data_IF_728265823881
#
_entry.id   IF_728265823881
#
_cell.length_a   1.000
_cell.length_b   1.000
_cell.length_c   1.000
_cell.angle_alpha   90.00
_cell.angle_beta   90.00
_cell.angle_gamma   90.00
#
_symmetry.space_group_name_H-M   'P 1'
#
loop_
_entity.id
_entity.type
_entity.pdbx_description
1 polymer ?
#
# COMPACT_ATOMS: atom_id res chain seq x y z
N UNK A 1 18.75 -22.21 5.28
CA UNK A 1 19.00 -21.84 6.93
C UNK A 1 17.68 -22.69 7.32
N UNK A 2 18.29 -22.97 8.69
CA UNK A 2 16.96 -23.82 9.47
C UNK A 2 16.29 -22.98 10.32
N UNK A 3 15.25 -23.06 11.09
CA UNK A 3 14.65 -22.40 12.21
C UNK A 3 13.75 -23.01 12.95
N UNK A 4 13.95 -23.44 14.29
CA UNK A 4 13.06 -24.05 14.84
C UNK A 4 11.99 -23.28 15.93
N UNK A 5 10.52 -23.21 15.58
CA UNK A 5 9.37 -22.88 16.02
C UNK A 5 8.48 -23.76 16.54
N UNK A 6 8.61 -23.24 18.00
CA UNK A 6 7.50 -24.07 19.02
C UNK A 6 5.89 -23.78 18.99
N UNK A 7 5.13 -24.63 17.94
CA UNK A 7 3.76 -24.54 17.70
C UNK A 7 3.08 -24.87 18.99
N UNK A 8 1.68 -24.03 19.42
CA UNK A 8 0.84 -24.87 20.08
C UNK A 8 0.22 -26.36 20.01
N UNK A 9 0.04 -26.98 20.56
CA UNK A 9 -0.90 -28.35 20.14
C UNK A 9 -1.94 -28.26 19.38
N UNK A 10 -3.19 -27.08 19.29
CA UNK A 10 -3.97 -26.82 18.86
C UNK A 10 -3.55 -26.64 17.38
N UNK A 11 -2.44 -26.11 17.09
CA UNK A 11 -2.23 -25.43 16.08
C UNK A 11 -1.40 -26.45 14.95
N UNK A 12 -0.50 -27.23 16.15
CA UNK A 12 0.14 -28.31 15.19
C UNK A 12 -0.72 -29.39 14.50
N UNK A 13 -1.68 -29.82 15.36
CA UNK A 13 -2.57 -30.82 14.98
C UNK A 13 -3.46 -30.08 14.08
N UNK A 14 -4.32 -29.15 13.52
CA UNK A 14 -4.83 -28.69 12.74
C UNK A 14 -3.81 -28.87 11.26
N UNK A 15 -2.56 -28.50 11.41
CA UNK A 15 -1.70 -28.12 9.99
C UNK A 15 -1.14 -29.68 9.89
N UNK A 16 -0.92 -31.08 10.53
CA UNK A 16 -0.50 -31.99 10.79
C UNK A 16 -1.88 -32.96 9.95
N UNK A 17 -2.96 -32.26 10.27
CA UNK A 17 -4.65 -32.78 9.31
C UNK A 17 -4.68 -32.36 8.12
N UNK A 18 -4.00 -31.03 7.87
CA UNK A 18 -4.15 -30.48 6.90
C UNK A 18 -2.93 -30.95 5.45
N UNK A 19 -2.29 -31.03 6.21
CA UNK A 19 -0.84 -31.90 5.63
C UNK A 19 -0.67 -33.39 4.74
N UNK A 20 -1.95 -33.97 5.61
CA UNK A 20 -2.16 -35.49 5.38
C UNK A 20 -3.54 -35.64 4.01
N UNK A 21 -4.21 -34.13 4.18
CA UNK A 21 -5.47 -34.38 3.24
C UNK A 21 -4.82 -34.07 2.12
N UNK A 22 -4.01 -32.84 2.01
CA UNK A 22 -3.36 -32.47 0.78
C UNK A 22 -2.51 -33.25 -0.04
N UNK A 23 -1.94 -34.09 1.09
CA UNK A 23 -0.75 -35.24 0.17
C UNK A 23 0.62 -34.27 0.68
N UNK A 24 0.45 -32.89 1.12
CA UNK A 24 1.40 -32.20 1.30
C UNK A 24 2.55 -32.32 2.73
N UNK A 25 3.81 -31.87 2.36
CA UNK A 25 4.89 -32.16 3.48
C UNK A 25 4.62 -30.92 4.53
N UNK A 26 4.48 -30.55 5.71
CA UNK A 26 4.94 -29.78 7.03
C UNK A 26 5.30 -28.67 6.54
N UNK A 27 6.82 -28.80 6.05
CA UNK A 27 8.22 -27.83 6.04
C UNK A 27 7.72 -27.44 4.45
N UNK A 28 6.81 -28.20 3.65
CA UNK A 28 6.16 -26.72 2.46
C UNK A 28 5.10 -26.00 2.65
N UNK A 29 3.81 -26.29 3.44
CA UNK A 29 3.37 -25.98 3.76
C UNK A 29 3.89 -24.45 4.87
N UNK A 30 4.42 -24.92 5.70
CA UNK A 30 4.95 -23.62 6.44
C UNK A 30 5.62 -23.12 5.47
N UNK A 31 6.71 -22.81 4.86
CA UNK A 31 7.29 -22.41 3.98
C UNK A 31 5.98 -21.39 2.77
N UNK A 32 5.39 -21.69 2.24
CA UNK A 32 4.16 -21.22 1.48
C UNK A 32 3.65 -20.30 2.35
N UNK A 33 3.44 -20.66 3.70
CA UNK A 33 2.38 -19.61 4.64
C UNK A 33 3.22 -18.47 4.79
N UNK A 34 4.55 -18.89 5.41
CA UNK A 34 5.83 -17.73 5.71
C UNK A 34 5.72 -16.88 4.40
N UNK A 35 5.87 -17.35 3.08
CA UNK A 35 6.08 -16.59 1.86
C UNK A 35 4.51 -15.75 1.60
N UNK A 36 3.65 -16.34 2.02
CA UNK A 36 2.65 -15.39 1.50
C UNK A 36 2.33 -14.17 2.91
N UNK A 37 3.00 -14.63 3.74
CA UNK A 37 2.87 -13.59 5.15
C UNK A 37 3.78 -12.84 4.92
N UNK A 38 4.85 -12.81 4.13
CA UNK A 38 5.62 -11.67 4.23
C UNK A 38 5.81 -11.11 2.60
N UNK A 39 4.71 -11.51 1.52
CA UNK A 39 4.69 -10.80 0.38
C UNK A 39 3.01 -9.77 1.11
N UNK A 40 2.37 -9.82 1.89
CA UNK A 40 1.30 -9.19 2.51
C UNK A 40 1.91 -7.83 2.75
N UNK A 41 2.83 -8.25 3.67
CA UNK A 41 3.53 -6.83 3.89
C UNK A 41 4.11 -5.65 2.41
N UNK A 42 4.16 -6.40 1.77
CA UNK A 42 4.38 -5.41 0.42
C UNK A 42 3.17 -5.11 -0.24
N UNK A 43 1.94 -5.82 -0.16
CA UNK A 43 0.46 -5.33 -0.25
C UNK A 43 0.02 -4.28 0.52
N UNK A 44 0.68 -3.53 1.25
CA UNK A 44 0.05 -2.47 1.79
C UNK A 44 0.47 -1.56 0.83
N UNK A 45 -0.56 -0.93 -0.49
CA UNK A 45 -0.23 0.08 -1.38
C UNK A 45 0.20 0.72 -0.41
N UNK A 46 1.80 1.27 -1.00
CA UNK A 46 2.18 2.32 -0.63
C UNK A 46 1.23 3.58 -0.88
N UNK A 47 1.63 4.83 -0.29
CA UNK A 47 0.22 6.33 -0.35
C UNK A 47 0.75 6.67 -2.13
N UNK A 48 1.95 5.77 -2.75
CA UNK A 48 2.39 6.32 -4.01
C UNK A 48 1.60 5.56 -4.56
N UNK A 49 1.14 4.23 -4.44
CA UNK A 49 0.26 3.46 -5.16
C UNK A 49 -0.83 3.56 -5.30
N UNK A 50 -0.96 3.98 -3.54
CA UNK A 50 -2.56 4.26 -3.92
C UNK A 50 -3.33 5.58 -4.57
N UNK A 51 -2.49 6.45 -4.89
CA UNK A 51 -2.88 7.87 -5.61
C UNK A 51 -1.99 7.68 -6.60
N UNK A 52 -1.35 6.87 -7.57
CA UNK A 52 -1.18 6.42 -8.97
C UNK A 52 -2.30 6.99 -10.23
N UNK A 53 -3.28 6.51 -10.03
CA UNK A 53 -4.11 7.13 -11.03
C UNK A 53 -4.94 8.54 -10.49
N UNK A 54 -4.67 9.03 -9.74
CA UNK A 54 -5.10 10.71 -9.48
C UNK A 54 -3.80 11.70 -9.30
N UNK A 55 -2.26 11.17 -9.11
CA UNK A 55 -1.21 11.95 -9.41
C UNK A 55 -0.97 12.73 -10.82
N UNK A 56 -0.93 13.19 -11.24
CA UNK A 56 -0.49 14.44 -12.38
C UNK A 56 -1.68 13.77 -13.49
N UNK A 57 -2.77 14.20 -12.64
CA UNK A 57 -4.14 14.47 -13.07
C UNK A 57 -4.02 15.88 -13.83
N UNK A 58 -3.29 16.85 -13.41
CA UNK A 58 -3.16 18.12 -13.47
C UNK A 58 -2.14 18.42 -13.70
N UNK A 59 -1.60 19.19 -14.07
CA UNK A 59 -0.09 19.83 -14.18
C UNK A 59 -0.41 21.74 -14.39
N UNK A 60 0.40 22.31 -13.02
CA UNK A 60 0.38 23.56 -13.06
C UNK A 60 1.85 24.59 -13.71
N UNK A 61 1.94 25.21 -13.89
CA UNK A 61 3.37 26.11 -14.09
C UNK A 61 4.43 25.20 -13.03
N UNK A 62 5.85 25.20 -13.41
CA UNK A 62 6.68 24.93 -12.49
C UNK A 62 7.11 25.23 -10.67
N UNK A 63 6.80 26.58 -11.87
CA UNK A 63 7.13 27.65 -10.23
C UNK A 63 5.86 27.78 -9.34
N UNK A 64 4.54 27.25 -9.40
CA UNK A 64 3.27 26.92 -8.71
C UNK A 64 3.55 27.05 -7.34
N UNK A 65 4.47 26.07 -6.95
CA UNK A 65 4.79 25.86 -5.59
C UNK A 65 5.57 27.12 -4.85
N UNK A 66 6.55 27.73 -5.64
CA UNK A 66 7.43 28.24 -4.97
C UNK A 66 6.57 30.17 -5.50
N UNK A 67 5.83 30.27 -6.33
CA UNK A 67 5.06 31.69 -6.59
C UNK A 67 3.56 31.31 -6.27
N UNK A 68 3.50 30.31 -4.72
CA UNK A 68 2.02 29.81 -4.65
C UNK A 68 1.11 31.67 -4.05
N UNK A 69 1.62 32.26 -3.35
CA UNK A 69 0.96 33.54 -2.51
C UNK A 69 0.55 34.26 -3.89
N UNK A 70 1.49 34.21 -4.84
CA UNK A 70 1.54 35.27 -6.25
C UNK A 70 -0.26 35.12 -6.63
N UNK A 71 0.31 33.76 -7.56
CA UNK A 71 -0.43 33.13 -7.60
C UNK A 71 -2.03 32.97 -7.63
N UNK A 72 -2.14 32.79 -5.69
CA UNK A 72 -3.22 33.35 -5.24
C UNK A 72 -3.86 34.65 -5.71
N UNK A 73 -3.19 35.38 -4.75
CA UNK A 73 -3.45 36.77 -5.13
C UNK A 73 -3.74 37.54 -6.22
N UNK A 74 -3.42 36.57 -7.51
CA UNK A 74 -4.06 37.09 -8.77
C UNK A 74 -5.74 37.19 -9.18
N UNK A 75 -6.00 35.39 -8.63
CA UNK A 75 -6.93 34.72 -8.96
C UNK A 75 -8.23 35.36 -7.77
N UNK A 76 -7.71 36.27 -6.86
CA UNK A 76 -8.73 36.83 -5.82
C UNK A 76 -9.00 38.04 -6.77
N UNK A 77 -8.18 38.68 -6.79
CA UNK A 77 -8.43 40.25 -7.59
C UNK A 77 -9.50 39.83 -9.06
N UNK A 78 -9.04 39.11 -9.95
CA UNK A 78 -9.84 38.65 -11.05
C UNK A 78 -11.17 38.49 -10.64
N UNK A 79 -11.08 37.52 -9.75
CA UNK A 79 -12.82 37.14 -9.13
C UNK A 79 -13.93 38.38 -8.67
N UNK A 80 -12.81 39.18 -8.00
CA UNK A 80 -13.13 40.46 -7.45
C UNK A 80 -13.60 41.67 -8.36
N UNK A 81 -12.75 41.68 -9.68
CA UNK A 81 -13.26 42.67 -10.57
C UNK A 81 -14.69 41.84 -11.39
N UNK A 82 -14.59 40.75 -11.41
CA UNK A 82 -16.04 40.14 -12.15
C UNK A 82 -17.34 39.72 -11.53
N UNK A 83 -16.97 40.51 -10.40
CA UNK A 83 -18.27 40.89 -9.15
C UNK A 83 -18.68 42.05 -9.04
N UNK A 84 -17.54 43.31 -9.94
CA UNK A 84 -17.77 44.71 -9.35
C UNK A 84 -18.36 45.44 -11.00
N UNK A 85 -18.30 44.54 -12.01
CA UNK A 85 -18.62 44.62 -13.20
C UNK A 85 -20.19 43.60 -13.30
#
# INVERSE_FOLDING_TARGET
MTTTVKLPEPLEAALRQRCLQEGRSISEVIRDALSAYLAKEAELDSAWQLGRDVFGRHAGPAELASARKRALAEVWEERHAARGA
#
